data_IF_831670856324
#
_entry.id   IF_831670856324
#
_cell.length_a   1.000
_cell.length_b   1.000
_cell.length_c   1.000
_cell.angle_alpha   90.00
_cell.angle_beta   90.00
_cell.angle_gamma   90.00
#
_symmetry.space_group_name_H-M   'P 1'
#
loop_
_entity.id
_entity.type
_entity.pdbx_description
1 polymer ?
#
# COMPACT_ATOMS: atom_id res chain seq x y z
N UNK A 1 17.99 8.19 32.57
CA UNK A 1 17.07 7.79 31.59
C UNK A 1 16.65 9.07 30.60
N UNK A 2 17.94 9.67 29.91
CA UNK A 2 17.27 10.35 29.10
C UNK A 2 16.96 9.70 28.06
N UNK A 3 15.62 9.19 27.38
CA UNK A 3 15.48 8.37 26.29
C UNK A 3 15.15 9.20 24.80
N UNK A 4 16.59 8.74 24.40
CA UNK A 4 16.61 8.65 22.90
C UNK A 4 15.85 8.11 22.41
N UNK A 5 14.53 8.68 22.04
CA UNK A 5 13.45 7.88 21.15
C UNK A 5 13.81 7.06 19.44
N UNK A 6 15.12 7.95 19.43
CA UNK A 6 15.29 6.75 18.19
C UNK A 6 15.52 5.57 18.58
N UNK A 7 16.34 4.91 20.03
CA UNK A 7 16.11 3.76 20.40
C UNK A 7 14.69 2.67 20.37
N UNK A 8 13.63 3.33 20.97
CA UNK A 8 12.27 3.00 20.89
C UNK A 8 11.61 2.66 19.54
N UNK A 9 12.31 3.79 18.83
CA UNK A 9 11.82 3.70 17.03
C UNK A 9 12.09 2.77 16.40
N UNK A 10 13.61 2.55 16.89
CA UNK A 10 14.34 1.26 15.45
C UNK A 10 13.77 -0.03 16.62
N UNK A 11 13.13 0.03 18.11
CA UNK A 11 12.98 -1.23 18.99
C UNK A 11 11.44 -1.60 18.05
N UNK A 12 10.92 -0.89 18.17
CA UNK A 12 9.19 -0.57 17.18
C UNK A 12 9.35 -0.95 15.66
N UNK A 13 10.05 -0.47 15.20
CA UNK A 13 10.02 -0.49 13.33
C UNK A 13 11.02 -0.88 12.96
N UNK A 14 11.95 -1.21 13.58
CA UNK A 14 13.40 -1.49 12.88
C UNK A 14 13.46 -3.02 12.09
N UNK A 15 12.28 -3.70 12.19
CA UNK A 15 12.06 -4.98 11.28
C UNK A 15 11.74 -4.73 10.23
N UNK A 16 11.83 -4.38 9.76
CA UNK A 16 10.79 -4.16 8.59
C UNK A 16 10.47 -4.96 7.68
N UNK A 17 11.50 -6.71 8.01
CA UNK A 17 10.52 -7.80 7.37
C UNK A 17 9.08 -8.35 7.28
N UNK A 18 9.18 -7.82 8.67
CA UNK A 18 7.91 -8.55 9.15
C UNK A 18 6.78 -7.50 8.77
N UNK A 19 5.41 -8.48 8.46
CA UNK A 19 4.82 -8.36 7.72
C UNK A 19 3.92 -6.49 7.76
N UNK A 20 3.52 -6.46 9.15
CA UNK A 20 3.58 -5.49 9.58
C UNK A 20 4.14 -3.57 9.04
N UNK A 21 5.22 -4.16 9.30
CA UNK A 21 5.91 -2.86 9.35
C UNK A 21 6.48 -2.61 7.80
N UNK A 22 6.55 -3.80 6.78
CA UNK A 22 7.02 -3.57 5.83
C UNK A 22 5.43 -3.04 4.63
N UNK A 23 4.38 -3.65 5.37
CA UNK A 23 2.98 -2.57 5.08
C UNK A 23 3.03 -1.13 4.59
N UNK A 24 4.00 -0.75 6.17
CA UNK A 24 3.72 0.49 6.69
C UNK A 24 5.28 1.08 5.90
N UNK A 25 6.00 0.49 5.52
CA UNK A 25 7.07 1.25 4.80
C UNK A 25 6.92 0.83 3.17
N UNK A 26 5.84 -0.01 2.83
CA UNK A 26 5.21 0.43 1.41
C UNK A 26 4.27 1.52 1.16
N UNK A 27 3.42 1.63 2.30
CA UNK A 27 2.68 2.96 2.49
C UNK A 27 4.00 4.25 2.06
N UNK A 28 4.56 4.43 3.41
CA UNK A 28 5.66 5.33 3.17
C UNK A 28 6.19 5.54 1.53
N UNK A 29 6.47 4.56 1.28
CA UNK A 29 7.59 4.63 -0.18
C UNK A 29 6.84 5.55 -1.27
N UNK A 30 4.71 5.29 -1.26
CA UNK A 30 3.92 5.50 -2.39
C UNK A 30 3.97 7.04 -1.81
N UNK A 31 3.33 6.94 -0.72
CA UNK A 31 4.13 8.56 -0.10
C UNK A 31 4.73 9.46 -0.18
N UNK A 32 6.23 9.42 -0.29
CA UNK A 32 7.22 9.53 -0.61
C UNK A 32 7.33 9.83 -1.70
N UNK A 33 6.94 8.81 -3.32
CA UNK A 33 6.80 8.96 -4.47
C UNK A 33 6.20 10.12 -5.11
N UNK A 34 5.16 10.25 -4.81
CA UNK A 34 3.97 11.22 -4.16
C UNK A 34 4.15 12.62 -4.00
N UNK A 35 5.06 12.56 -3.28
CA UNK A 35 5.58 13.95 -2.27
C UNK A 35 4.50 14.47 -1.33
N UNK A 36 3.39 13.66 -0.57
CA UNK A 36 2.89 14.10 0.31
C UNK A 36 3.34 13.84 1.69
N UNK A 37 4.38 13.33 2.15
CA UNK A 37 5.15 12.49 3.34
C UNK A 37 5.72 14.26 3.76
N UNK A 38 5.05 14.92 4.89
CA UNK A 38 5.71 16.02 5.53
C UNK A 38 7.04 15.72 6.12
N UNK A 39 8.44 15.88 6.77
CA UNK A 39 9.46 16.14 7.63
C UNK A 39 9.14 15.44 8.70
N UNK A 40 7.79 16.21 8.92
CA UNK A 40 7.58 16.12 10.64
C UNK A 40 6.36 15.18 10.54
N UNK A 41 6.01 14.73 9.45
CA UNK A 41 4.25 14.04 9.36
C UNK A 41 4.59 12.54 10.26
N UNK A 42 3.35 11.90 11.18
CA UNK A 42 3.17 11.02 11.23
C UNK A 42 2.32 10.39 10.74
N UNK A 43 2.26 9.14 10.46
CA UNK A 43 1.54 8.26 9.85
C UNK A 43 0.09 8.41 10.56
N UNK A 44 -0.83 8.71 10.04
CA UNK A 44 -2.46 8.22 10.53
C UNK A 44 -2.45 7.29 10.29
N UNK A 45 -2.81 6.40 11.34
CA UNK A 45 -3.28 5.08 11.99
C UNK A 45 -4.91 5.22 11.63
N UNK A 46 -5.54 4.56 11.04
CA UNK A 46 -7.11 4.66 10.80
C UNK A 46 -8.40 4.84 10.07
N UNK A 47 -7.22 5.76 8.93
CA UNK A 47 -8.32 6.69 8.12
C UNK A 47 -8.89 5.55 7.08
N UNK A 48 -9.91 6.06 6.10
CA UNK A 48 -10.81 5.34 5.14
C UNK A 48 -10.11 4.75 4.42
N UNK A 49 -8.73 5.39 3.66
CA UNK A 49 -7.65 5.33 2.59
C UNK A 49 -6.28 6.08 3.57
N UNK A 50 -5.10 5.45 2.84
CA UNK A 50 -3.73 5.50 3.58
C UNK A 50 -3.07 7.05 2.89
N UNK A 51 -2.89 7.02 1.52
CA UNK A 51 -3.04 8.63 1.24
C UNK A 51 -3.64 9.68 0.50
N UNK A 52 -3.32 10.46 0.46
CA UNK A 52 -4.16 11.59 0.13
C UNK A 52 -3.28 12.28 -1.54
N UNK A 53 -3.61 12.74 -2.60
CA UNK A 53 -2.91 13.19 -3.48
C UNK A 53 -3.53 13.97 -4.64
N UNK A 54 -3.33 14.87 -4.99
CA UNK A 54 -4.47 15.60 -6.36
C UNK A 54 -5.72 15.88 -5.91
N UNK A 55 -6.30 15.68 -4.96
CA UNK A 55 -7.43 15.15 -4.69
C UNK A 55 -7.81 14.35 -4.97
N UNK A 56 -7.32 12.70 -4.99
CA UNK A 56 -7.48 11.87 -4.74
C UNK A 56 -7.34 10.89 -3.49
N UNK A 57 -8.03 9.55 -3.39
CA UNK A 57 -7.87 9.38 -2.20
C UNK A 57 -7.17 7.90 -2.74
N UNK A 58 -6.22 7.13 -1.73
CA UNK A 58 -5.23 6.62 -2.04
C UNK A 58 -5.25 5.16 -1.63
N UNK A 59 -5.87 4.19 -1.89
CA UNK A 59 -5.41 2.74 -0.94
C UNK A 59 -3.92 2.16 -1.54
N UNK A 60 -3.12 2.01 -0.56
CA UNK A 60 -1.83 1.07 -0.51
C UNK A 60 -2.04 -0.31 -0.45
N UNK A 61 -1.40 -1.13 -1.09
CA UNK A 61 -1.52 -2.43 -0.54
C UNK A 61 -0.35 -3.31 -0.91
N UNK A 62 0.53 -3.62 -0.04
CA UNK A 62 2.05 -4.22 0.61
C UNK A 62 1.91 -5.52 0.32
N UNK A 63 2.85 -6.61 -0.22
CA UNK A 63 3.29 -7.83 0.12
C UNK A 63 4.44 -8.18 -0.19
N UNK A 64 5.04 -9.15 0.15
CA UNK A 64 6.53 -9.45 -0.20
C UNK A 64 6.52 -10.86 -0.22
N UNK A 65 7.76 -11.87 -1.43
CA UNK A 65 7.82 -12.87 -2.20
C UNK A 65 8.20 -13.97 -0.68
N UNK A 66 9.02 -13.36 -0.11
CA UNK A 66 9.61 -14.07 1.18
C UNK A 66 8.56 -13.23 2.40
N UNK A 67 8.22 -14.46 3.07
CA UNK A 67 7.44 -14.38 4.21
C UNK A 67 7.89 -14.83 5.36
N UNK A 68 8.16 -13.99 6.74
CA UNK A 68 8.91 -14.23 8.29
C UNK A 68 9.16 -15.47 8.61
N UNK A 69 7.51 -16.30 8.38
CA UNK A 69 7.18 -17.32 8.49
C UNK A 69 7.26 -18.46 7.41
N UNK A 70 7.78 -18.89 6.48
CA UNK A 70 7.70 -19.31 5.66
C UNK A 70 9.28 -19.56 5.39
N UNK A 71 10.37 -20.03 5.68
CA UNK A 71 11.34 -19.99 5.45
C UNK A 71 11.67 -20.79 3.73
N UNK A 72 11.00 -21.98 3.89
CA UNK A 72 11.15 -22.62 2.76
C UNK A 72 9.94 -22.76 1.30
N UNK A 73 9.09 -21.66 1.27
CA UNK A 73 8.27 -21.98 0.06
C UNK A 73 7.71 -20.72 -0.21
N UNK A 74 8.14 -19.88 -1.24
CA UNK A 74 7.48 -18.98 -2.05
C UNK A 74 5.87 -18.88 -1.92
N UNK A 75 5.66 -17.45 -0.73
CA UNK A 75 3.96 -17.96 -0.95
C UNK A 75 3.59 -16.77 -2.19
N UNK A 76 2.51 -17.20 -2.55
CA UNK A 76 2.25 -16.82 -3.67
C UNK A 76 1.44 -15.46 -3.21
N UNK A 77 2.22 -14.24 -3.78
CA UNK A 77 1.54 -12.89 -2.76
C UNK A 77 0.26 -12.44 -3.52
N UNK A 78 -0.79 -12.00 -2.53
CA UNK A 78 -1.70 -11.77 -2.62
C UNK A 78 -2.50 -11.04 -1.34
N UNK A 79 -3.38 -10.01 -2.47
CA UNK A 79 -3.60 -8.13 -1.93
C UNK A 79 -5.10 -8.31 -2.06
N UNK A 80 -5.47 -7.59 -0.59
CA UNK A 80 -6.78 -7.21 -0.35
C UNK A 80 -7.39 -6.03 -1.30
N UNK A 81 -8.80 -6.56 -1.53
CA UNK A 81 -10.10 -5.38 -2.41
C UNK A 81 -11.23 -5.80 -1.80
N UNK A 82 -11.39 -6.34 -1.42
CA UNK A 82 -12.90 -6.48 -0.54
C UNK A 82 -13.24 -5.02 -0.35
N UNK A 83 -14.38 -4.91 -1.27
CA UNK A 83 -15.42 -3.62 -1.15
C UNK A 83 -16.02 -3.67 0.31
N UNK A 84 -15.84 -2.59 1.09
CA UNK A 84 -16.43 -2.21 2.10
C UNK A 84 -17.84 -1.65 2.38
N UNK A 85 -18.69 -1.99 3.42
CA UNK A 85 -19.77 -1.81 3.98
C UNK A 85 -19.93 -0.31 4.70
N UNK A 86 -18.72 -0.06 5.52
CA UNK A 86 -18.76 1.21 6.30
C UNK A 86 -17.00 1.62 6.19
N UNK A 87 -16.36 2.77 6.30
CA UNK A 87 -15.55 3.17 6.69
C UNK A 87 -15.17 4.35 7.74
N UNK A 88 -14.31 4.55 8.51
CA UNK A 88 -14.52 5.60 9.07
C UNK A 88 -13.46 6.73 8.86
N UNK A 89 -13.70 7.61 8.58
CA UNK A 89 -12.56 8.74 7.78
C UNK A 89 -12.23 10.33 8.76
N UNK A 90 -11.05 10.19 9.13
CA UNK A 90 -10.70 11.04 9.95
C UNK A 90 -10.61 12.50 10.05
N UNK A 91 -10.61 13.07 8.82
CA UNK A 91 -11.23 14.54 8.46
C UNK A 91 -12.51 14.86 8.95
N UNK A 92 -13.65 13.67 8.92
CA UNK A 92 -15.25 14.07 9.65
C UNK A 92 -15.21 13.33 11.39
N UNK A 93 -13.98 12.50 11.50
CA UNK A 93 -14.14 11.77 12.54
C UNK A 93 -15.83 11.09 12.28
N UNK A 94 -15.74 10.82 11.73
CA UNK A 94 -17.24 10.10 11.50
C UNK A 94 -17.41 8.70 10.93
N UNK A 95 -18.07 7.38 10.93
CA UNK A 95 -18.30 6.25 9.99
C UNK A 95 -19.66 6.74 8.88
N UNK A 96 -18.79 6.39 7.92
CA UNK A 96 -20.19 6.55 6.41
C UNK A 96 -20.13 5.03 6.20
N UNK A 97 -21.58 4.94 6.57
CA UNK A 97 -22.12 3.56 5.65
C UNK A 97 -22.55 3.96 3.99
N UNK A 98 -22.09 2.39 3.80
CA UNK A 98 -22.71 2.87 1.97
C UNK A 98 -23.51 1.99 1.93
N UNK A 99 -24.52 2.71 1.21
CA UNK A 99 -25.81 2.05 0.15
C UNK A 99 -25.01 1.34 -0.88
N UNK A 100 -25.11 -0.17 -0.86
CA UNK A 100 -23.92 -1.09 -1.61
C UNK A 100 -22.51 -1.12 -1.15
N UNK A 101 -21.83 -1.97 -0.68
CA UNK A 101 -20.44 -1.71 -0.41
C UNK A 101 -19.77 -1.66 -1.48
N UNK A 102 -18.73 -0.92 -1.63
CA UNK A 102 -17.77 -0.13 -2.33
C UNK A 102 -16.30 -0.31 -1.62
N UNK A 103 -15.13 0.19 -2.53
CA UNK A 103 -13.92 0.81 -2.34
C UNK A 103 -13.94 1.95 -2.11
N UNK A 104 -13.77 2.78 -0.80
CA UNK A 104 -13.26 3.69 -0.51
C UNK A 104 -12.19 4.67 -1.24
N UNK A 105 -11.18 4.31 -1.87
CA UNK A 105 -10.10 4.95 -2.48
C UNK A 105 -11.16 5.00 -4.17
N UNK A 106 -9.52 6.13 -5.27
CA UNK A 106 -10.44 6.57 -6.10
C UNK A 106 -8.94 5.50 -7.05
N UNK A 107 -8.20 5.08 -5.82
CA UNK A 107 -6.90 4.37 -6.88
C UNK A 107 -6.27 3.86 -5.97
N UNK A 108 -5.58 2.49 -6.30
CA UNK A 108 -5.31 1.34 -5.61
C UNK A 108 -3.76 1.58 -6.06
N UNK A 109 -2.58 1.37 -4.83
CA UNK A 109 -1.20 1.32 -6.04
C UNK A 109 -0.68 -0.09 -4.98
N UNK A 110 -0.26 -1.37 -5.45
CA UNK A 110 -0.10 -2.90 -5.08
C UNK A 110 1.18 -2.56 -5.09
N UNK A 111 2.15 -2.83 -3.75
CA UNK A 111 3.08 -2.49 -3.72
C UNK A 111 4.69 -3.92 -3.40
N UNK A 112 4.69 -4.78 -4.08
CA UNK A 112 5.44 -5.98 -3.72
C UNK A 112 6.72 -6.38 -3.62
N UNK A 113 7.48 -6.40 -2.52
CA UNK A 113 8.99 -6.67 -2.17
C UNK A 113 9.49 -7.99 -3.01
N UNK A 114 10.20 -7.61 -3.36
CA UNK A 114 10.70 -9.03 -4.66
C UNK A 114 11.34 -9.31 -3.89
N UNK A 115 12.47 -8.96 -2.96
CA UNK A 115 13.52 -9.94 -2.67
C UNK A 115 13.80 -11.32 -1.79
N UNK A 116 14.38 -12.03 -2.28
CA UNK A 116 13.83 -13.46 -1.14
C UNK A 116 15.36 -14.17 -1.12
N UNK A 117 16.23 -14.18 0.34
CA UNK A 117 15.48 -13.76 1.50
C UNK A 117 15.05 -12.21 1.54
N UNK A 118 14.09 -11.62 2.25
CA UNK A 118 14.28 -10.59 2.28
C UNK A 118 14.40 -9.83 3.74
N UNK A 119 15.58 -8.35 4.14
CA UNK A 119 16.15 -8.14 5.01
C UNK A 119 15.92 -6.89 5.02
N UNK A 120 16.42 -5.84 5.84
CA UNK A 120 15.85 -4.94 6.20
C UNK A 120 16.59 -3.52 4.96
N UNK A 121 17.40 -4.36 4.66
CA UNK A 121 18.36 -3.31 3.78
C UNK A 121 17.61 -3.47 2.10
N UNK A 122 17.13 -4.45 1.84
CA UNK A 122 16.04 -4.50 0.51
C UNK A 122 14.87 -4.33 0.53
N UNK A 123 14.30 -4.43 1.91
CA UNK A 123 13.25 -3.50 1.97
C UNK A 123 13.43 -2.23 2.30
N UNK A 124 14.37 -1.35 2.23
CA UNK A 124 14.86 -0.01 2.55
C UNK A 124 15.12 0.70 0.82
N UNK A 125 15.23 -0.60 -0.03
CA UNK A 125 15.44 -0.03 -1.65
C UNK A 125 14.78 -0.39 -2.34
N UNK A 126 14.23 1.23 -2.46
CA UNK A 126 13.23 1.23 -3.55
C UNK A 126 13.07 0.22 -5.06
N UNK A 127 14.64 -0.16 -5.48
CA UNK A 127 15.06 -0.98 -6.42
C UNK A 127 14.20 -2.51 -6.31
N UNK A 128 13.93 -3.15 -5.25
CA UNK A 128 13.52 -4.14 -4.71
C UNK A 128 12.26 -4.33 -4.78
N UNK A 129 11.66 -3.15 -5.14
CA UNK A 129 9.76 -3.27 -5.33
C UNK A 129 9.26 -3.24 -6.68
N UNK A 130 8.28 -3.94 -6.60
CA UNK A 130 7.47 -3.27 -7.94
C UNK A 130 6.09 -2.96 -7.57
N UNK A 131 5.78 -2.12 -8.30
CA UNK A 131 3.99 -1.39 -8.23
C UNK A 131 3.28 -1.32 -8.98
N UNK A 132 1.81 -1.70 -8.85
CA UNK A 132 1.11 -1.03 -10.00
C UNK A 132 -0.19 -0.53 -9.51
N UNK A 133 -0.72 0.69 -10.47
CA UNK A 133 -1.14 1.40 -10.13
C UNK A 133 -2.82 1.64 -10.61
N UNK A 134 -3.50 1.01 -10.17
CA UNK A 134 -4.94 0.58 -10.80
C UNK A 134 -6.16 1.29 -10.53
N UNK A 135 -6.79 2.02 -10.91
CA UNK A 135 -8.02 2.75 -10.32
C UNK A 135 -9.01 1.69 -9.85
N UNK A 136 -9.90 2.65 -9.27
CA UNK A 136 -11.09 1.20 -8.62
C UNK A 136 -12.38 1.24 -9.58
N UNK A 137 -12.38 2.24 -10.23
CA UNK A 137 -13.43 1.84 -11.83
C UNK A 137 -12.69 0.84 -12.27
N UNK A 138 -11.34 0.06 -12.66
CA UNK A 138 -11.07 -0.49 -13.73
C UNK A 138 -11.15 -2.26 -12.41
N UNK A 139 -10.76 -1.93 -11.51
CA UNK A 139 -11.04 -2.70 -10.70
C UNK A 139 -12.90 -3.78 -10.07
N UNK A 140 -13.54 -2.44 -9.95
CA UNK A 140 -14.56 -2.69 -10.44
C UNK A 140 -15.55 -3.41 -11.24
N UNK A 141 -15.11 -2.83 -12.75
CA UNK A 141 -15.37 -3.02 -13.71
C UNK A 141 -14.80 -5.07 -14.16
N UNK A 142 -13.88 -4.83 -13.63
CA UNK A 142 -13.20 -6.09 -13.90
C UNK A 142 -12.80 -7.05 -12.80
N UNK A 143 -13.20 -7.09 -11.95
CA UNK A 143 -12.98 -7.89 -11.12
C UNK A 143 -14.41 -8.18 -10.24
N UNK A 144 -15.39 -6.89 -10.15
CA UNK A 144 -16.53 -6.94 -9.28
C UNK A 144 -15.99 -7.11 -7.68
N UNK A 145 -17.16 -8.19 -7.33
CA UNK A 145 -17.04 -8.21 -5.58
C UNK A 145 -15.87 -9.03 -5.33
N UNK A 146 -14.46 -9.42 -5.97
CA UNK A 146 -13.47 -9.91 -5.69
C UNK A 146 -12.79 -9.27 -4.59
N UNK A 147 -12.71 -10.11 -2.76
CA UNK A 147 -12.46 -9.84 -2.22
C UNK A 147 -10.54 -9.38 -2.35
N UNK A 148 -9.93 -10.37 -3.20
CA UNK A 148 -8.48 -10.55 -3.29
C UNK A 148 -7.96 -10.66 -4.79
N UNK A 149 -6.66 -9.85 -5.15
CA UNK A 149 -6.39 -10.00 -6.17
C UNK A 149 -4.85 -10.59 -6.46
N UNK A 150 -4.00 -11.43 -7.10
CA UNK A 150 -2.49 -11.42 -7.37
C UNK A 150 -2.13 -11.09 -8.59
N UNK A 151 -0.67 -11.56 -8.26
CA UNK A 151 0.02 -10.42 -9.17
C UNK A 151 -0.50 -10.93 -10.91
N UNK A 152 -0.59 -12.22 -11.16
CA UNK A 152 -1.01 -12.28 -12.76
C UNK A 152 -2.14 -11.65 -13.00
N UNK A 153 -3.33 -11.10 -12.26
CA UNK A 153 -3.95 -10.55 -12.44
C UNK A 153 -4.23 -8.86 -12.75
N UNK A 154 -3.25 -8.29 -11.39
CA UNK A 154 -2.41 -7.39 -11.55
C UNK A 154 -1.87 -6.91 -13.12
N UNK A 155 -0.80 -7.90 -13.84
CA UNK A 155 -0.31 -7.95 -14.90
C UNK A 155 -1.01 -7.70 -15.67
N UNK A 156 -2.18 -7.88 -15.74
CA UNK A 156 -3.31 -8.03 -16.41
C UNK A 156 -4.38 -6.73 -16.94
N UNK A 157 -4.12 -6.17 -15.81
CA UNK A 157 -4.57 -4.96 -15.63
C UNK A 157 -4.05 -3.68 -15.54
N UNK A 158 -2.54 -3.57 -16.01
CA UNK A 158 -1.55 -2.63 -15.25
C UNK A 158 -0.58 -2.81 -15.76
N UNK A 159 0.73 -2.62 -16.47
CA UNK A 159 2.38 -2.73 -16.65
C UNK A 159 2.55 -2.15 -15.21
N UNK A 160 3.11 -3.13 -14.64
CA UNK A 160 4.18 -2.49 -13.28
C UNK A 160 5.38 -1.38 -13.61
N UNK A 161 5.20 -0.29 -12.86
CA UNK A 161 6.41 0.42 -12.82
C UNK A 161 7.25 0.56 -11.50
N UNK A 162 8.72 1.16 -11.34
CA UNK A 162 9.09 1.37 -10.74
C UNK A 162 8.79 2.81 -9.66
N UNK A 163 9.47 2.80 -8.53
CA UNK A 163 8.96 3.62 -7.38
C UNK A 163 8.93 4.88 -8.22
N UNK A 164 10.01 5.77 -8.95
CA UNK A 164 9.75 6.75 -9.80
C UNK A 164 8.57 6.71 -10.61
N UNK A 165 8.32 6.12 -11.13
CA UNK A 165 6.87 6.06 -11.76
C UNK A 165 5.72 6.15 -11.38
N UNK A 166 5.47 5.82 -9.94
CA UNK A 166 4.40 6.17 -9.46
C UNK A 166 3.21 6.98 -9.39
N UNK A 167 4.18 8.15 -9.25
CA UNK A 167 3.36 9.95 -9.59
C UNK A 167 2.94 9.68 -10.84
N UNK A 168 3.30 9.58 -11.94
CA UNK A 168 3.24 9.25 -13.42
C UNK A 168 1.70 8.92 -13.78
N UNK A 169 2.01 7.38 -12.98
CA UNK A 169 0.87 6.35 -12.85
C UNK A 169 -0.56 6.74 -11.78
N UNK A 170 -0.31 7.05 -11.26
CA UNK A 170 -1.41 7.17 -10.40
C UNK A 170 -1.81 8.93 -11.43
N UNK A 171 -1.65 9.63 -11.90
CA UNK A 171 -2.02 10.97 -12.26
C UNK A 171 -2.63 10.27 -13.78
N UNK A 172 -2.02 9.35 -14.45
CA UNK A 172 -2.86 8.45 -15.68
C UNK A 172 -4.16 7.46 -15.08
N UNK A 173 -4.31 7.20 -14.26
CA UNK A 173 -4.70 6.18 -13.33
C UNK A 173 -6.70 6.97 -12.95
N UNK A 174 -6.15 8.50 -12.86
CA UNK A 174 -7.12 9.13 -12.21
C UNK A 174 -8.01 10.12 -13.45
N UNK A 175 -7.45 9.73 -14.63
CA UNK A 175 -7.97 10.13 -15.84
C UNK A 175 -9.22 8.99 -16.43
N UNK A 176 -9.23 7.91 -15.98
CA UNK A 176 -10.03 7.13 -16.52
C UNK A 176 -11.38 6.67 -15.77
#
# INVERSE_FOLDING_TARGET
>A
MSGDLTEFQRWATGNLVENRNRGIYGEWLVGQALGVIGNDEVRQEWDAVDLHFDGLAIEVKTSGVSQTWNQSGSSTPRFGIARQKRAWFAETDDWVVYDEPKRSADVYVFCLHQSAPATNENVADPESWSFWVIATSTLDNELGDQSSVGISTLDQLAEPVDWSGIKAAVQRAARR
#
